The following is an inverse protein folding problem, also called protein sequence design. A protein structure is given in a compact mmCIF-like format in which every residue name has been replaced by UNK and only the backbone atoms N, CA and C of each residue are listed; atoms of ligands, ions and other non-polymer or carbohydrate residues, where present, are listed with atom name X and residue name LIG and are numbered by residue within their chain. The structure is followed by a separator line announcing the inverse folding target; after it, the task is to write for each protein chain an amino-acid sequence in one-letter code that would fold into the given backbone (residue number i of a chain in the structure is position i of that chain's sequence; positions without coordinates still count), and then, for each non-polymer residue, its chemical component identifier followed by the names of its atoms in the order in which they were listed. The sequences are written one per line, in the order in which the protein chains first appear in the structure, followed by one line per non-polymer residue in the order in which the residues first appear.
data_IF_738672531346
#
_entry.id   IF_738672531346
#
_cell.length_a   1.000
_cell.length_b   1.000
_cell.length_c   1.000
_cell.angle_alpha   90.00
_cell.angle_beta   90.00
_cell.angle_gamma   90.00
#
_symmetry.space_group_name_H-M   'P 1'
#
loop_
_entity.id
_entity.type
_entity.pdbx_description
1 polymer ?
#
# COMPACT_ATOMS: atom_id res chain seq x y z
N UNK A 1 -47.16 -10.93 -1.68
CA UNK A 1 -46.30 -10.25 -0.32
C UNK A 1 -45.07 -10.76 -0.45
N UNK A 2 -44.09 -10.25 -0.34
CA UNK A 2 -42.36 -10.09 0.27
C UNK A 2 -42.94 -11.18 1.08
N UNK A 3 -42.27 -12.43 1.50
CA UNK A 3 -41.76 -12.68 3.31
C UNK A 3 -40.87 -11.63 3.96
N UNK A 4 -41.41 -10.39 4.35
CA UNK A 4 -40.69 -9.70 5.55
C UNK A 4 -40.03 -10.77 6.61
N UNK A 5 -38.96 -10.37 6.74
CA UNK A 5 -37.82 -11.75 7.56
C UNK A 5 -38.69 -11.84 9.06
N UNK A 6 -39.10 -12.97 9.33
CA UNK A 6 -39.59 -13.48 10.63
C UNK A 6 -38.91 -12.60 11.71
N UNK A 7 -38.37 -12.12 12.04
CA UNK A 7 -37.11 -10.98 13.00
C UNK A 7 -37.76 -9.77 12.66
N UNK A 8 -38.15 -9.45 11.56
CA UNK A 8 -38.62 -7.85 11.04
C UNK A 8 -40.38 -8.21 12.00
N UNK A 9 -40.83 -9.22 11.28
CA UNK A 9 -42.38 -9.18 12.14
C UNK A 9 -42.12 -9.25 13.42
N UNK A 10 -41.27 -9.65 14.17
CA UNK A 10 -41.33 -10.23 15.35
C UNK A 10 -41.40 -8.77 16.35
N UNK A 11 -39.96 -7.78 15.48
CA UNK A 11 -40.33 -6.40 16.50
C UNK A 11 -41.41 -5.60 15.40
N UNK A 12 -41.92 -5.86 14.43
CA UNK A 12 -43.29 -4.91 14.22
C UNK A 12 -44.08 -4.96 15.34
N UNK A 13 -44.38 -6.57 15.90
CA UNK A 13 -45.33 -6.63 16.40
C UNK A 13 -45.38 -5.44 17.91
N UNK A 14 -44.26 -5.33 17.94
CA UNK A 14 -43.70 -4.33 19.36
C UNK A 14 -43.74 -3.03 18.97
N UNK A 15 -43.00 -2.85 17.95
CA UNK A 15 -43.05 -0.74 17.53
C UNK A 15 -43.72 -0.47 16.39
N UNK A 16 -44.87 -1.48 15.95
CA UNK A 16 -45.70 -1.07 14.76
C UNK A 16 -45.20 -0.07 14.27
N UNK A 17 -45.28 0.42 13.76
CA UNK A 17 -45.07 1.59 12.30
C UNK A 17 -43.44 2.08 12.87
N UNK A 18 -43.47 2.47 13.48
CA UNK A 18 -42.19 3.53 13.99
C UNK A 18 -40.57 2.54 13.24
N UNK A 19 -40.25 4.38 12.67
CA UNK A 19 -38.59 3.87 12.14
C UNK A 19 -37.68 2.36 12.28
N UNK A 20 -37.53 1.79 11.96
CA UNK A 20 -36.31 0.73 12.03
C UNK A 20 -35.57 0.68 11.05
N UNK A 21 -34.47 0.77 11.74
CA UNK A 21 -32.97 0.86 11.34
C UNK A 21 -32.38 -0.57 10.84
N UNK A 22 -32.35 -1.17 9.49
CA UNK A 22 -31.75 -2.68 8.78
C UNK A 22 -31.04 -2.42 8.26
N UNK A 23 -30.16 -3.70 8.06
CA UNK A 23 -29.05 -3.73 7.11
C UNK A 23 -29.76 -4.38 5.47
N UNK A 24 -29.59 -3.98 4.42
CA UNK A 24 -29.84 -4.40 2.77
C UNK A 24 -28.67 -5.27 3.02
N UNK A 25 -28.74 -5.83 1.53
CA UNK A 25 -28.08 -6.51 0.60
C UNK A 25 -28.67 -6.33 -0.70
N UNK A 26 -27.49 -5.53 -1.54
CA UNK A 26 -27.71 -5.89 -3.43
C UNK A 26 -26.36 -6.34 -3.54
N UNK A 27 -27.01 -8.09 -4.42
CA UNK A 27 -26.28 -8.66 -5.31
C UNK A 27 -26.54 -7.90 -6.74
N UNK A 28 -25.95 -7.39 -7.59
CA UNK A 28 -25.69 -6.72 -8.32
C UNK A 28 -24.90 -8.19 -9.65
N UNK A 29 -25.76 -9.02 -10.26
CA UNK A 29 -25.00 -10.17 -11.05
C UNK A 29 -25.02 -9.86 -12.14
N UNK A 30 -23.63 -10.14 -12.57
CA UNK A 30 -23.04 -10.20 -13.83
C UNK A 30 -22.87 -10.93 -15.15
N UNK A 31 -23.31 -11.15 -16.11
CA UNK A 31 -22.87 -12.31 -17.13
C UNK A 31 -22.37 -11.32 -18.78
N UNK A 32 -21.11 -11.14 -18.50
CA UNK A 32 -20.49 -10.36 -19.62
C UNK A 32 -20.40 -8.64 -19.27
N UNK A 33 -21.94 -7.91 -20.42
CA UNK A 33 -21.99 -7.12 -20.24
C UNK A 33 -23.23 -6.74 -20.15
N UNK A 34 -23.99 -7.31 -19.36
CA UNK A 34 -25.29 -7.70 -19.01
C UNK A 34 -25.57 -7.72 -17.77
N UNK A 35 -26.89 -7.12 -17.02
CA UNK A 35 -27.03 -7.37 -15.28
C UNK A 35 -28.49 -7.99 -15.28
N UNK A 36 -28.44 -8.71 -14.58
CA UNK A 36 -29.97 -9.31 -13.70
C UNK A 36 -30.66 -8.62 -13.06
N UNK A 37 -31.59 -8.20 -13.85
CA UNK A 37 -33.30 -7.31 -13.02
C UNK A 37 -33.83 -7.70 -12.87
N UNK A 38 -34.84 -7.54 -11.64
CA UNK A 38 -35.81 -8.16 -11.12
C UNK A 38 -36.89 -7.32 -11.06
N UNK A 39 -38.15 -7.46 -11.44
CA UNK A 39 -39.11 -6.04 -11.33
C UNK A 39 -40.00 -6.66 -10.57
N UNK A 40 -40.24 -5.72 -9.28
CA UNK A 40 -41.04 -5.64 -7.89
C UNK A 40 -41.94 -6.00 -8.35
N UNK A 41 -42.55 -6.67 -7.50
CA UNK A 41 -44.34 -7.27 -7.16
C UNK A 41 -45.05 -5.91 -6.48
N UNK A 42 -44.11 -5.14 -5.70
CA UNK A 42 -44.93 -3.81 -4.93
C UNK A 42 -45.07 -2.58 -5.63
N UNK A 43 -44.28 -2.26 -6.44
CA UNK A 43 -43.91 -0.67 -6.88
C UNK A 43 -43.63 -1.10 -8.56
N UNK A 44 -43.56 -1.87 -9.36
CA UNK A 44 -43.54 -2.46 -10.77
C UNK A 44 -42.13 -1.54 -11.28
N UNK A 45 -40.93 -1.20 -9.83
CA UNK A 45 -40.01 -0.90 -10.55
C UNK A 45 -38.18 -2.21 -10.91
N UNK A 46 -37.73 -1.53 -12.26
CA UNK A 46 -36.47 -2.59 -12.26
C UNK A 46 -36.01 -2.34 -11.14
N UNK A 47 -35.17 -3.18 -10.50
CA UNK A 47 -33.79 -3.27 -9.42
C UNK A 47 -32.97 -4.47 -9.70
N UNK A 48 -31.74 -4.33 -9.37
CA UNK A 48 -30.84 -5.35 -8.58
C UNK A 48 -31.68 -6.51 -8.01
N UNK A 49 -31.48 -7.61 -7.49
CA UNK A 49 -31.50 -8.21 -6.48
C UNK A 49 -31.53 -7.56 -5.17
N UNK A 50 -32.64 -7.32 -4.10
CA UNK A 50 -32.49 -7.46 -2.66
C UNK A 50 -32.78 -7.83 -1.99
N UNK A 51 -32.29 -7.41 -0.72
CA UNK A 51 -32.84 -8.51 0.40
C UNK A 51 -32.33 -7.97 1.92
N UNK A 52 -32.18 -8.51 2.70
CA UNK A 52 -32.53 -8.61 4.49
C UNK A 52 -31.42 -9.24 4.73
N UNK A 53 -30.13 -9.67 5.13
CA UNK A 53 -29.95 -10.52 6.26
C UNK A 53 -30.45 -11.17 7.51
N UNK A 54 -30.52 -12.31 7.57
CA UNK A 54 -31.12 -12.64 8.97
C UNK A 54 -30.23 -12.32 9.81
N UNK A 55 -31.07 -12.22 11.29
CA UNK A 55 -29.75 -12.37 12.08
C UNK A 55 -28.57 -13.39 12.04
N UNK A 56 -27.47 -13.13 11.89
CA UNK A 56 -26.18 -14.04 12.26
C UNK A 56 -25.79 -14.25 11.13
N UNK A 57 -26.67 -14.33 9.76
CA UNK A 57 -26.16 -14.25 8.62
C UNK A 57 -25.23 -13.32 7.23
N UNK A 58 -23.76 -13.67 6.82
CA UNK A 58 -23.29 -13.41 6.86
C UNK A 58 -23.41 -11.88 5.55
N UNK A 59 -23.38 -10.69 5.45
CA UNK A 59 -24.47 -10.16 4.50
C UNK A 59 -23.79 -10.74 2.71
N UNK A 60 -22.94 -11.05 2.59
CA UNK A 60 -22.57 -12.27 1.47
C UNK A 60 -23.29 -12.97 0.93
N UNK A 61 -23.52 -14.23 2.14
CA UNK A 61 -24.66 -15.00 2.34
C UNK A 61 -26.15 -15.01 1.85
N UNK A 62 -26.29 -13.73 2.75
CA UNK A 62 -27.06 -13.17 1.97
C UNK A 62 -27.56 -12.77 0.92
N UNK A 63 -26.72 -12.16 -0.09
CA UNK A 63 -27.17 -11.35 -1.28
C UNK A 63 -27.37 -12.73 -2.19
N UNK A 64 -26.12 -14.56 -1.99
CA UNK A 64 -26.12 -15.08 -2.45
C UNK A 64 -27.65 -15.73 -2.62
N UNK A 65 -28.11 -16.34 -1.68
CA UNK A 65 -29.39 -16.24 -1.10
C UNK A 65 -30.65 -16.19 -1.63
N UNK A 66 -30.26 -14.90 -1.63
CA UNK A 66 -31.85 -13.78 -1.96
C UNK A 66 -31.65 -14.29 -4.02
N UNK A 67 -30.41 -13.97 -4.60
CA UNK A 67 -30.39 -13.74 -5.92
C UNK A 67 -30.72 -15.18 -6.80
N UNK A 68 -30.45 -16.57 -5.66
CA UNK A 68 -31.03 -17.79 -5.90
C UNK A 68 -32.66 -17.71 -6.04
N UNK A 69 -33.09 -17.58 -4.69
CA UNK A 69 -34.29 -17.46 -4.14
C UNK A 69 -35.25 -16.37 -5.20
N UNK A 70 -35.28 -15.34 -5.17
CA UNK A 70 -36.09 -14.68 -6.05
C UNK A 70 -35.77 -15.00 -7.85
N UNK A 71 -34.29 -15.42 -7.90
CA UNK A 71 -34.50 -15.44 -9.45
C UNK A 71 -33.79 -16.88 -10.21
N UNK A 72 -33.51 -17.68 -9.10
CA UNK A 72 -33.39 -19.43 -9.62
C UNK A 72 -31.59 -19.26 -9.97
N UNK A 73 -31.06 -18.42 -9.75
CA UNK A 73 -29.59 -18.34 -10.45
C UNK A 73 -28.35 -18.24 -9.33
N UNK A 74 -27.52 -19.13 -9.51
CA UNK A 74 -26.10 -19.34 -8.64
C UNK A 74 -25.45 -18.56 -8.99
N UNK A 75 -25.09 -17.72 -8.16
CA UNK A 75 -23.81 -16.49 -8.39
C UNK A 75 -22.32 -16.93 -7.04
N UNK A 76 -21.35 -15.67 -7.89
CA UNK A 76 -20.12 -16.09 -6.92
C UNK A 76 -20.01 -14.34 -6.89
N UNK A 77 -20.17 -14.19 -5.38
CA UNK A 77 -19.97 -12.65 -4.46
C UNK A 77 -18.44 -12.58 -4.82
N UNK A 78 -17.83 -11.48 -5.88
CA UNK A 78 -16.53 -11.36 -6.09
C UNK A 78 -16.37 -10.06 -4.80
N UNK A 79 -16.85 -9.22 -4.80
CA UNK A 79 -16.43 -7.95 -3.73
C UNK A 79 -17.49 -7.05 -3.50
N UNK A 80 -17.39 -6.72 -2.30
CA UNK A 80 -18.28 -5.60 -2.22
C UNK A 80 -17.81 -3.87 -3.05
N UNK A 81 -19.24 -3.45 -3.15
CA UNK A 81 -19.03 -2.32 -4.38
C UNK A 81 -18.97 -0.98 -3.92
N UNK A 82 -20.06 -1.21 -2.67
CA UNK A 82 -20.46 -0.07 -2.34
C UNK A 82 -21.31 -0.45 -1.09
N UNK A 83 -21.03 0.91 0.10
CA UNK A 83 -21.94 0.87 0.85
C UNK A 83 -22.54 2.50 0.89
N UNK A 84 -23.91 2.17 0.93
CA UNK A 84 -24.54 3.81 1.40
C UNK A 84 -25.84 3.95 2.34
N UNK A 85 -26.15 4.75 2.90
CA UNK A 85 -27.22 5.22 3.57
C UNK A 85 -28.24 5.77 2.64
N UNK A 86 -29.87 5.33 2.47
CA UNK A 86 -30.67 5.70 1.65
C UNK A 86 -31.65 6.46 2.90
N UNK A 87 -32.21 7.38 2.62
CA UNK A 87 -33.36 7.88 3.26
C UNK A 87 -34.36 7.21 3.74
N UNK A 88 -35.17 7.43 4.50
CA UNK A 88 -36.88 6.51 5.47
C UNK A 88 -37.17 6.29 3.48
N UNK A 89 -37.54 4.96 3.57
CA UNK A 89 -38.24 4.49 3.04
C UNK A 89 -39.79 4.15 3.14
N UNK A 90 -41.15 4.52 3.40
CA UNK A 90 -42.50 3.91 3.70
C UNK A 90 -42.73 2.67 3.23
N UNK A 91 -43.05 1.60 2.87
CA UNK A 91 -43.43 0.95 2.72
C UNK A 91 -45.10 1.14 2.14
N UNK A 92 -45.70 0.22 1.49
CA UNK A 92 -47.27 0.02 1.21
C UNK A 92 -48.10 0.17 1.91
N UNK A 93 -47.81 -1.03 3.21
CA UNK A 93 -48.19 -1.09 4.63
C UNK A 93 -47.88 -0.05 5.50
N UNK A 94 -47.76 1.25 5.04
CA UNK A 94 -47.40 2.09 6.30
C UNK A 94 -45.90 2.16 7.40
N UNK A 95 -45.22 0.86 7.23
CA UNK A 95 -43.45 0.50 7.50
C UNK A 95 -42.87 1.78 7.33
N UNK A 96 -41.99 1.79 8.71
CA UNK A 96 -41.12 3.03 8.12
C UNK A 96 -39.31 2.24 7.86
N UNK A 97 -38.15 2.06 7.21
CA UNK A 97 -37.37 1.85 7.17
C UNK A 97 -36.31 2.56 7.04
N UNK A 98 -35.19 2.27 7.33
CA UNK A 98 -33.69 3.10 7.22
C UNK A 98 -32.80 2.02 6.36
N UNK A 99 -32.10 2.16 5.32
CA UNK A 99 -31.46 1.02 5.19
C UNK A 99 -29.84 1.01 4.89
N UNK A 100 -29.02 0.40 5.99
CA UNK A 100 -27.51 0.34 5.74
C UNK A 100 -27.23 -0.46 4.37
N UNK A 101 -27.41 -0.25 3.28
CA UNK A 101 -27.20 -1.18 2.00
C UNK A 101 -25.99 -1.46 1.68
N UNK A 102 -25.41 -2.67 1.71
CA UNK A 102 -23.98 -3.62 1.09
C UNK A 102 -24.30 -3.97 -0.22
N UNK A 103 -24.10 -3.65 -1.05
CA UNK A 103 -23.69 -3.77 -2.79
C UNK A 103 -22.71 -4.13 -3.32
N UNK A 104 -22.48 -5.59 -3.70
CA UNK A 104 -22.15 -6.83 -4.35
C UNK A 104 -21.66 -6.93 -5.16
N UNK A 105 -20.93 -6.66 -5.90
CA UNK A 105 -20.32 -6.91 -7.35
C UNK A 105 -20.70 -8.60 -7.60
N UNK A 106 -21.65 -8.95 -8.30
CA UNK A 106 -21.05 -10.66 -8.27
C UNK A 106 -21.27 -11.13 -9.48
N UNK A 107 -20.50 -12.54 -10.47
CA UNK A 107 -20.84 -13.19 -11.24
C UNK A 107 -21.83 -14.78 -10.98
N UNK A 108 -22.62 -14.29 -12.32
CA UNK A 108 -23.55 -15.58 -12.67
C UNK A 108 -22.56 -16.68 -13.10
N UNK A 109 -23.01 -17.86 -12.36
CA UNK A 109 -21.93 -19.32 -12.19
C UNK A 109 -23.03 -20.27 -13.36
N UNK A 110 -24.27 -20.48 -12.61
CA UNK A 110 -25.04 -21.51 -13.14
C UNK A 110 -26.56 -21.05 -13.08
N UNK A 111 -27.80 -21.94 -13.84
CA UNK A 111 -29.41 -21.22 -13.60
C UNK A 111 -29.45 -20.26 -14.88
N UNK A 112 -31.17 -20.56 -15.13
CA UNK A 112 -31.76 -19.61 -16.19
C UNK A 112 -32.48 -18.77 -15.20
N UNK A 113 -32.78 -17.51 -15.38
CA UNK A 113 -33.31 -16.17 -14.69
C UNK A 113 -34.75 -16.73 -15.16
N UNK A 114 -35.60 -16.77 -14.19
CA UNK A 114 -37.06 -16.44 -13.94
C UNK A 114 -37.45 -15.97 -12.58
N UNK A 115 -39.03 -15.93 -12.66
CA UNK A 115 -39.36 -15.22 -11.65
C UNK A 115 -39.62 -16.48 -10.23
N UNK A 116 -38.47 -17.00 -9.59
CA UNK A 116 -38.85 -17.47 -8.65
C UNK A 116 -39.65 -17.43 -7.60
N UNK A 117 -40.15 -16.64 -7.04
CA UNK A 117 -41.30 -16.29 -6.14
C UNK A 117 -41.76 -15.47 -6.07
N UNK A 118 -42.87 -14.70 -5.31
CA UNK A 118 -43.82 -13.73 -5.72
C UNK A 118 -43.64 -12.05 -5.73
N UNK A 119 -42.01 -12.19 -5.02
CA UNK A 119 -41.66 -10.46 -4.99
C UNK A 119 -41.21 -9.98 -6.09
N UNK A 120 -40.97 -10.61 -7.46
CA UNK A 120 -41.18 -10.30 -8.22
C UNK A 120 -41.83 -10.94 -9.61
N UNK A 121 -42.35 -9.89 -10.33
CA UNK A 121 -43.54 -10.14 -11.58
C UNK A 121 -42.51 -10.76 -12.98
N UNK A 122 -41.36 -9.86 -13.47
CA UNK A 122 -40.68 -10.28 -14.20
C UNK A 122 -39.00 -10.50 -13.93
N UNK A 123 -38.05 -11.08 -14.24
CA UNK A 123 -36.78 -11.21 -14.11
C UNK A 123 -35.98 -11.22 -15.70
N UNK A 124 -34.97 -10.51 -15.80
CA UNK A 124 -34.18 -10.18 -17.18
C UNK A 124 -32.90 -9.57 -17.58
N UNK A 125 -32.52 -10.33 -17.98
CA UNK A 125 -30.82 -9.66 -18.21
C UNK A 125 -30.97 -8.76 -18.95
N UNK A 126 -30.24 -7.62 -18.81
CA UNK A 126 -30.24 -6.27 -19.62
C UNK A 126 -28.70 -6.26 -20.04
N UNK A 127 -28.87 -5.64 -21.06
CA UNK A 127 -27.48 -5.17 -21.63
C UNK A 127 -26.99 -3.81 -20.33
N UNK A 128 -26.06 -3.51 -19.92
CA UNK A 128 -25.98 -2.40 -19.22
C UNK A 128 -25.31 -0.94 -20.02
N UNK A 129 -25.83 -0.95 -21.29
CA UNK A 129 -25.68 0.12 -22.04
C UNK A 129 -27.16 0.50 -22.63
N UNK A 130 -27.92 -0.59 -21.95
CA UNK A 130 -29.90 -0.08 -22.04
C UNK A 130 -30.33 -0.70 -21.03
N UNK A 131 -30.16 -0.45 -20.37
CA UNK A 131 -30.69 -0.02 -18.73
C UNK A 131 -32.19 0.17 -18.69
N UNK A 132 -33.44 -0.68 -18.10
CA UNK A 132 -34.54 -0.07 -17.93
C UNK A 132 -34.56 1.44 -17.11
N UNK A 133 -35.89 1.97 -17.38
CA UNK A 133 -35.64 3.20 -15.97
C UNK A 133 -36.28 2.66 -14.10
N UNK A 134 -35.37 3.19 -14.11
CA UNK A 134 -35.33 2.79 -12.62
C UNK A 134 -34.59 3.78 -11.47
N UNK A 135 -34.88 4.39 -10.58
CA UNK A 135 -34.02 4.86 -9.36
C UNK A 135 -32.38 5.26 -9.52
N UNK A 136 -32.07 6.44 -9.29
CA UNK A 136 -30.67 6.79 -9.59
C UNK A 136 -29.43 6.04 -8.30
N UNK A 137 -30.14 5.62 -7.24
CA UNK A 137 -29.38 4.64 -6.64
C UNK A 137 -29.30 3.53 -6.60
N UNK A 138 -30.25 2.74 -7.99
CA UNK A 138 -30.55 1.48 -8.16
C UNK A 138 -29.29 1.45 -9.59
N UNK A 139 -29.26 2.74 -10.12
CA UNK A 139 -28.28 3.02 -10.85
C UNK A 139 -26.70 3.13 -10.22
N UNK A 140 -26.71 3.87 -9.45
CA UNK A 140 -25.41 3.73 -8.54
C UNK A 140 -24.95 2.46 -8.21
N UNK A 141 -25.55 2.04 -7.57
CA UNK A 141 -25.56 0.38 -6.99
C UNK A 141 -24.34 -0.39 -9.08
N UNK A 142 -25.43 -0.11 -9.80
CA UNK A 142 -24.70 -0.89 -10.73
C UNK A 142 -23.35 -0.65 -11.45
N UNK A 143 -23.50 1.24 -11.22
CA UNK A 143 -21.86 1.46 -11.68
C UNK A 143 -20.96 1.64 -10.58
N UNK A 144 -21.29 1.43 -9.59
CA UNK A 144 -20.21 0.41 -8.75
C UNK A 144 -20.05 -0.82 -9.00
N UNK A 145 -20.59 -1.79 -9.05
CA UNK A 145 -20.58 -2.91 -9.17
C UNK A 145 -20.00 -3.43 -11.05
N UNK A 146 -20.01 -2.40 -11.81
CA UNK A 146 -19.68 -2.54 -13.02
C UNK A 146 -17.88 -2.04 -13.13
N UNK A 147 -17.74 -1.13 -12.06
CA UNK A 147 -16.50 -0.57 -11.95
C UNK A 147 -15.40 -1.26 -11.79
N UNK A 148 -14.45 -0.70 -12.61
CA UNK A 148 -12.83 -1.96 -12.60
C UNK A 148 -11.77 -1.49 -11.10
N UNK A 149 -12.67 -0.85 -10.21
CA UNK A 149 -12.10 -0.15 -8.73
C UNK A 149 -12.79 -1.43 -7.88
N UNK A 150 -11.54 -1.76 -7.62
CA UNK A 150 -10.80 -2.68 -6.17
C UNK A 150 -11.81 -2.25 -4.97
N UNK A 151 -11.85 -0.98 -5.01
CA UNK A 151 -11.93 -0.41 -3.84
C UNK A 151 -13.67 -0.03 -3.36
N UNK A 152 -14.46 -0.53 -2.27
CA UNK A 152 -15.41 -0.31 -2.37
C UNK A 152 -16.06 1.15 -2.13
N UNK A 153 -17.06 1.58 -2.64
CA UNK A 153 -17.18 3.07 -2.76
C UNK A 153 -18.05 3.46 -1.66
N UNK A 154 -18.14 4.96 -0.85
CA UNK A 154 -18.68 5.05 0.47
C UNK A 154 -18.56 6.41 0.34
N UNK A 155 -19.89 7.17 1.10
CA UNK A 155 -19.68 8.68 1.46
C UNK A 155 -18.37 8.76 2.74
N UNK A 156 -17.95 9.73 2.05
CA UNK A 156 -16.77 10.24 3.05
C UNK A 156 -17.21 11.41 3.65
N UNK A 157 -16.60 11.84 4.77
CA UNK A 157 -16.88 13.37 5.75
C UNK A 157 -17.03 14.27 4.39
N UNK A 158 -17.27 15.78 4.61
CA UNK A 158 -16.61 16.54 3.42
C UNK A 158 -15.38 17.57 3.70
N UNK A 159 -15.08 16.65 4.82
CA UNK A 159 -13.80 17.63 5.50
C UNK A 159 -12.43 16.82 5.40
N UNK A 160 -12.68 15.64 4.85
CA UNK A 160 -11.91 14.37 4.85
C UNK A 160 -10.52 14.92 3.92
N UNK A 161 -9.38 14.98 3.77
CA UNK A 161 -8.42 15.35 2.91
C UNK A 161 -8.25 14.36 1.72
N UNK A 162 -7.89 14.86 0.98
CA UNK A 162 -8.16 14.19 -0.78
C UNK A 162 -7.48 12.57 -0.29
N UNK A 163 -7.48 11.60 -1.10
CA UNK A 163 -6.61 10.32 -0.80
C UNK A 163 -4.86 10.77 -1.27
N UNK A 164 -4.49 10.45 -0.94
CA UNK A 164 -2.72 10.69 -1.07
C UNK A 164 -2.73 10.01 -2.57
N UNK A 165 -2.22 11.02 -3.48
CA UNK A 165 -1.90 10.24 -4.92
C UNK A 165 -0.43 9.47 -4.78
N UNK A 166 -0.40 8.07 -5.17
CA UNK A 166 0.87 7.15 -4.88
C UNK A 166 1.69 7.28 -5.81
N UNK A 167 2.77 7.55 -5.18
CA UNK A 167 4.25 7.31 -6.45
C UNK A 167 4.33 6.21 -6.79
N UNK A 168 4.08 5.93 -8.50
CA UNK A 168 4.36 5.03 -8.94
C UNK A 168 5.27 5.11 -9.95
N UNK A 169 6.46 3.62 -9.92
CA UNK A 169 7.63 3.12 -10.71
C UNK A 169 6.77 2.96 -11.63
N UNK A 170 7.71 3.23 -13.16
CA UNK A 170 7.43 1.79 -14.10
C UNK A 170 7.79 0.15 -13.51
N UNK A 171 8.37 0.19 -12.96
CA UNK A 171 8.81 -1.41 -12.74
C UNK A 171 8.98 -1.43 -10.91
N UNK A 172 8.76 -2.47 -10.12
CA UNK A 172 9.31 -2.38 -9.34
C UNK A 172 10.80 -2.06 -8.06
N UNK A 173 10.45 -1.40 -7.66
CA UNK A 173 11.49 -0.89 -6.65
C UNK A 173 11.48 -1.51 -4.79
N UNK A 174 12.86 -1.13 -4.73
CA UNK A 174 13.14 -2.01 -3.17
C UNK A 174 13.91 -0.94 -2.55
N UNK A 175 13.52 -0.33 -1.46
CA UNK A 175 13.95 0.79 -0.80
C UNK A 175 14.66 -0.07 0.13
N UNK A 176 15.70 -0.16 0.84
CA UNK A 176 16.47 -1.42 1.84
C UNK A 176 17.09 -0.15 3.33
N UNK A 177 17.25 -0.58 4.48
CA UNK A 177 17.51 -0.28 5.71
C UNK A 177 18.06 -1.40 6.83
N UNK A 178 18.90 -0.78 7.59
CA UNK A 178 19.54 -2.21 8.12
C UNK A 178 19.14 -1.80 9.43
N UNK A 179 18.60 -3.02 9.68
CA UNK A 179 18.04 -3.31 11.12
C UNK A 179 18.65 -4.20 12.26
N UNK A 180 18.49 -4.91 13.92
CA UNK A 180 19.23 -5.36 14.11
C UNK A 180 18.97 -6.93 13.72
N UNK A 181 17.77 -7.28 13.57
CA UNK A 181 17.41 -8.77 12.57
C UNK A 181 18.27 -9.08 11.18
N UNK A 182 18.86 -7.98 10.80
CA UNK A 182 19.71 -7.96 9.14
C UNK A 182 19.12 -6.53 8.52
N UNK A 183 18.21 -7.04 7.68
CA UNK A 183 17.82 -5.64 6.86
C UNK A 183 15.81 -5.70 6.93
N UNK A 184 15.41 -4.49 6.34
CA UNK A 184 14.35 -4.33 5.95
C UNK A 184 14.02 -3.57 5.13
N UNK A 185 13.35 -4.57 4.01
CA UNK A 185 12.94 -3.64 2.88
C UNK A 185 11.82 -3.32 2.49
N UNK A 186 11.11 -2.13 2.16
CA UNK A 186 10.05 -2.04 1.26
C UNK A 186 9.88 -1.82 -0.20
N UNK A 187 9.21 -2.84 -0.53
CA UNK A 187 8.71 -2.84 -2.31
C UNK A 187 8.14 -1.59 -2.38
N UNK A 188 8.18 -0.92 -3.13
CA UNK A 188 6.77 -0.44 -4.14
C UNK A 188 7.12 -0.68 -5.71
N UNK A 189 5.04 -1.09 -5.81
CA UNK A 189 5.08 -2.21 -7.08
C UNK A 189 4.76 -0.99 -7.75
N UNK A 190 4.75 -1.53 -9.09
CA UNK A 190 3.86 -0.50 -10.27
C UNK A 190 2.42 0.39 -10.12
N UNK A 191 1.50 -0.27 -9.05
CA UNK A 191 0.57 0.76 -8.43
C UNK A 191 0.99 1.87 -7.42
N UNK A 192 2.29 1.96 -7.10
CA UNK A 192 2.58 2.46 -5.87
C UNK A 192 2.60 1.92 -4.68
N UNK A 193 2.06 0.83 -4.09
CA UNK A 193 1.66 0.21 -3.22
C UNK A 193 3.12 -0.21 -2.57
N UNK A 194 3.30 0.15 -1.07
CA UNK A 194 4.03 -0.33 -0.55
C UNK A 194 4.01 -1.63 0.49
N UNK A 195 5.31 -2.48 0.39
CA UNK A 195 4.64 -3.93 1.36
C UNK A 195 6.43 -4.11 2.23
N UNK A 196 6.01 -4.60 3.00
CA UNK A 196 7.04 -4.91 3.93
C UNK A 196 7.97 -6.44 3.88
N UNK A 197 9.38 -6.40 3.77
CA UNK A 197 10.21 -7.63 3.86
C UNK A 197 11.44 -7.30 4.96
N UNK A 198 11.56 -8.43 6.07
CA UNK A 198 12.41 -8.61 6.41
C UNK A 198 13.40 -9.74 6.12
N UNK A 199 14.60 -10.04 6.29
CA UNK A 199 15.90 -11.20 6.38
C UNK A 199 16.79 -10.63 6.74
N UNK A 200 17.99 -11.79 6.89
CA UNK A 200 19.26 -11.52 7.83
C UNK A 200 19.93 -11.30 7.36
N UNK A 201 19.94 -11.57 5.65
CA UNK A 201 21.23 -11.11 4.43
C UNK A 201 20.25 -10.22 3.48
N UNK A 202 21.10 -9.17 3.13
CA UNK A 202 21.02 -8.69 1.99
C UNK A 202 20.40 -9.50 0.38
N UNK A 203 20.62 -10.19 0.77
CA UNK A 203 20.87 -11.15 -0.96
C UNK A 203 19.64 -12.03 -0.39
N UNK A 204 19.66 -12.68 0.75
CA UNK A 204 18.47 -13.31 1.02
C UNK A 204 17.31 -12.35 1.06
N UNK A 205 16.78 -10.89 1.31
CA UNK A 205 16.13 -9.91 1.51
C UNK A 205 15.73 -9.80 -0.18
N UNK A 206 16.03 -9.86 -1.28
CA UNK A 206 16.22 -9.50 -2.44
C UNK A 206 15.62 -10.68 -3.18
N UNK A 207 16.22 -11.98 -2.66
CA UNK A 207 15.81 -12.89 -2.93
C UNK A 207 13.83 -13.48 -2.41
N UNK A 208 13.75 -13.36 -1.31
CA UNK A 208 12.54 -13.18 -0.87
C UNK A 208 11.59 -12.32 -1.76
N UNK A 209 12.04 -11.40 -1.55
CA UNK A 209 10.84 -10.21 -2.57
C UNK A 209 10.88 -10.84 -4.28
N UNK A 210 12.02 -11.59 -4.36
CA UNK A 210 11.76 -11.78 -6.44
C UNK A 210 11.25 -12.76 -6.10
N UNK A 211 10.64 -13.54 -5.04
CA UNK A 211 10.06 -14.73 -5.22
C UNK A 211 8.46 -14.46 -5.83
N UNK A 212 8.17 -13.60 -5.48
CA UNK A 212 6.64 -12.66 -6.14
C UNK A 212 7.10 -12.01 -6.97
N UNK A 213 7.62 -10.43 -6.73
CA UNK A 213 7.24 -9.74 -7.91
C UNK A 213 9.32 -9.38 -8.18
N UNK A 214 9.41 -9.36 -9.61
CA UNK A 214 10.97 -9.01 -10.06
C UNK A 214 11.37 -7.22 -9.97
N UNK A 215 12.31 -6.90 -9.08
CA UNK A 215 12.79 -5.77 -8.92
C UNK A 215 13.54 -5.27 -9.60
N UNK A 216 13.10 -3.85 -10.26
CA UNK A 216 14.16 -2.89 -11.00
C UNK A 216 15.59 -2.53 -10.42
N UNK A 217 15.47 -2.03 -9.61
CA UNK A 217 16.29 -0.58 -8.63
C UNK A 217 16.39 -1.25 -7.31
N UNK A 218 17.37 -1.49 -6.29
CA UNK A 218 17.46 -1.56 -4.96
C UNK A 218 18.26 -0.49 -4.59
N UNK A 219 18.00 0.33 -3.52
CA UNK A 219 18.39 1.53 -2.93
C UNK A 219 18.52 0.95 -1.29
N UNK A 220 19.78 1.54 -1.07
CA UNK A 220 20.22 0.66 0.12
C UNK A 220 20.82 2.15 0.94
N UNK A 221 20.26 2.43 2.55
CA UNK A 221 21.29 3.07 3.00
C UNK A 221 22.24 2.35 3.38
N UNK A 222 23.50 2.39 2.89
CA UNK A 222 24.81 1.89 2.94
C UNK A 222 25.81 2.47 2.16
N UNK A 223 27.28 2.90 2.13
CA UNK A 223 27.94 3.16 1.56
C UNK A 223 28.45 2.32 0.30
N UNK A 224 28.27 2.41 -1.10
CA UNK A 224 28.08 1.57 -2.28
C UNK A 224 29.78 2.26 -2.72
N UNK A 225 30.71 1.41 -3.17
CA UNK A 225 31.99 2.23 -3.63
C UNK A 225 33.15 2.13 -2.63
N UNK A 226 33.86 1.15 -2.20
CA UNK A 226 34.64 1.69 -0.79
C UNK A 226 35.95 2.67 -1.39
N UNK A 227 36.59 3.38 -0.57
CA UNK A 227 37.86 4.36 -0.86
C UNK A 227 38.74 3.32 -0.17
N UNK A 228 39.62 3.67 -1.28
CA UNK A 228 40.99 3.36 -0.74
C UNK A 228 42.37 4.43 -0.25
N UNK A 229 42.20 5.23 -0.35
CA UNK A 229 43.16 6.25 0.54
C UNK A 229 42.70 7.67 0.89
N UNK A 230 41.45 8.01 0.61
CA UNK A 230 40.49 9.40 0.65
C UNK A 230 39.66 9.23 1.30
N UNK A 231 38.83 10.25 1.62
CA UNK A 231 37.14 10.17 2.00
C UNK A 231 36.59 10.42 1.07
N UNK A 232 35.31 10.19 0.73
CA UNK A 232 34.20 10.27 -0.24
C UNK A 232 33.50 11.44 -1.06
N UNK A 233 33.69 11.57 -1.80
CA UNK A 233 33.01 13.53 -2.02
C UNK A 233 31.15 13.04 -1.78
N UNK A 234 30.84 11.68 -2.18
CA UNK A 234 29.66 11.16 -1.45
C UNK A 234 29.06 11.72 -0.27
N UNK A 235 29.99 11.05 0.54
CA UNK A 235 29.67 11.53 2.26
C UNK A 235 29.96 13.03 2.03
N UNK A 236 30.98 14.09 2.09
CA UNK A 236 31.20 15.24 2.00
C UNK A 236 29.86 16.19 1.33
N UNK A 237 29.78 15.96 0.44
CA UNK A 237 28.37 16.72 -0.42
C UNK A 237 26.92 16.04 0.80
N UNK A 238 26.78 14.90 0.59
CA UNK A 238 25.91 14.54 1.46
C UNK A 238 25.49 15.79 2.80
N UNK A 239 26.76 16.01 3.42
CA UNK A 239 26.81 16.39 5.16
C UNK A 239 26.55 17.84 4.35
N UNK A 240 26.84 18.54 3.09
CA UNK A 240 26.26 20.15 2.98
C UNK A 240 25.23 20.34 2.46
N UNK A 241 24.20 18.77 2.33
CA UNK A 241 22.64 19.23 2.37
C UNK A 241 22.25 19.09 3.45
N UNK A 242 22.93 18.22 4.61
CA UNK A 242 22.48 18.24 6.06
C UNK A 242 22.59 19.45 7.06
N UNK A 243 22.60 20.59 6.93
CA UNK A 243 22.79 21.94 7.40
C UNK A 243 22.00 21.26 8.94
N UNK A 244 22.88 21.70 9.96
CA UNK A 244 22.42 21.49 11.65
C UNK A 244 22.26 19.84 11.83
N UNK A 245 22.45 19.01 10.65
CA UNK A 245 22.50 17.27 11.14
C UNK A 245 23.39 16.64 10.23
N UNK A 246 24.70 17.47 9.89
CA UNK A 246 25.63 16.98 9.50
C UNK A 246 26.36 15.88 10.11
N UNK A 247 26.32 15.54 11.16
CA UNK A 247 26.84 14.22 11.84
C UNK A 247 25.55 12.86 11.86
N UNK A 248 24.30 12.87 11.11
CA UNK A 248 23.91 11.92 10.51
C UNK A 248 25.02 11.18 9.39
N UNK A 249 25.63 11.84 8.38
CA UNK A 249 26.47 11.07 7.73
C UNK A 249 28.47 10.96 8.27
N UNK A 250 28.31 9.36 8.67
CA UNK A 250 29.41 9.59 8.70
C UNK A 250 30.15 9.24 7.49
N UNK A 251 31.82 9.09 7.65
CA UNK A 251 32.89 9.27 6.57
C UNK A 251 32.97 7.52 6.90
N UNK A 252 32.62 7.37 5.26
CA UNK A 252 32.45 5.81 5.00
C UNK A 252 34.86 5.78 4.96
N UNK A 253 34.62 4.57 6.19
CA UNK A 253 36.05 3.78 6.12
C UNK A 253 36.55 3.61 4.79
N UNK A 254 37.96 3.56 4.46
CA UNK A 254 38.69 2.64 3.58
C UNK A 254 38.33 1.34 3.43
N UNK A 255 38.77 0.79 2.77
CA UNK A 255 38.64 -1.04 2.25
C UNK A 255 39.03 -1.60 3.12
N UNK A 256 40.64 -1.06 3.37
CA UNK A 256 41.58 -2.17 4.30
C UNK A 256 41.28 -1.74 5.64
N UNK A 257 40.46 -0.30 6.16
CA UNK A 257 39.86 -0.18 7.49
C UNK A 257 38.66 -1.17 7.74
N UNK A 258 37.71 -1.55 6.68
CA UNK A 258 36.62 -2.38 6.83
C UNK A 258 36.88 -3.72 6.75
N UNK A 259 38.37 -4.07 6.21
CA UNK A 259 38.76 -5.54 6.22
C UNK A 259 39.22 -5.95 7.77
N UNK A 260 39.73 -4.94 8.60
CA UNK A 260 40.33 -5.31 9.35
C UNK A 260 39.71 -5.95 10.69
N UNK A 261 40.45 -6.96 11.22
CA UNK A 261 39.55 -8.05 12.54
C UNK A 261 39.60 -7.12 13.40
N UNK A 262 40.24 -6.06 13.79
CA UNK A 262 39.93 -5.50 15.09
C UNK A 262 39.37 -3.74 14.49
N UNK A 263 38.60 -3.25 15.79
CA UNK A 263 38.46 -1.72 16.06
C UNK A 263 39.97 -1.09 16.00
N UNK A 264 41.08 -1.32 16.83
CA UNK A 264 42.08 -0.82 16.52
C UNK A 264 42.98 -1.19 15.66
N UNK A 265 43.12 -2.13 14.61
CA UNK A 265 43.53 -2.25 13.36
C UNK A 265 42.76 -1.51 12.32
N UNK A 266 41.69 -1.24 12.58
CA UNK A 266 40.89 -0.45 11.52
C UNK A 266 41.01 0.58 11.69
N UNK A 267 41.03 1.51 12.90
CA UNK A 267 41.58 2.83 13.19
C UNK A 267 43.56 2.86 12.31
N UNK A 268 44.32 2.06 13.14
CA UNK A 268 45.21 2.40 12.46
C UNK A 268 45.72 2.10 10.49
N UNK A 269 44.95 1.00 9.99
CA UNK A 269 44.77 0.94 8.48
C UNK A 269 44.30 2.65 8.01
N UNK A 270 43.16 2.43 8.46
CA UNK A 270 42.01 4.16 7.57
C UNK A 270 42.92 5.32 8.04
N UNK A 271 44.24 5.48 9.23
CA UNK A 271 44.71 6.55 9.53
C UNK A 271 46.33 6.67 8.45
N UNK A 272 46.47 5.51 8.34
CA UNK A 272 47.90 4.70 7.37
C UNK A 272 47.38 5.13 5.96
N UNK A 273 46.19 4.81 5.61
CA UNK A 273 45.54 4.96 4.14
C UNK A 273 45.18 6.52 3.99
N UNK A 274 45.05 7.41 5.12
CA UNK A 274 44.27 8.70 4.69
C UNK A 274 45.34 9.55 5.56
N UNK A 275 47.01 9.24 5.26
CA UNK A 275 47.84 9.93 5.88
C UNK A 275 47.85 10.72 6.89
N UNK A 276 47.47 10.00 7.95
CA UNK A 276 46.78 10.78 9.37
C UNK A 276 45.49 11.51 9.47
N UNK A 277 44.77 11.70 8.20
CA UNK A 277 43.63 12.82 8.21
C UNK A 277 42.68 12.69 8.73
N UNK A 278 41.73 10.78 8.96
CA UNK A 278 40.86 10.57 9.35
C UNK A 278 40.87 9.11 9.91
N UNK A 279 40.30 9.09 11.15
CA UNK A 279 40.04 7.92 11.73
C UNK A 279 38.57 7.62 11.91
N UNK A 280 38.62 6.26 11.64
CA UNK A 280 37.27 5.17 12.01
C UNK A 280 36.81 5.85 13.02
N UNK A 281 35.33 6.03 12.99
CA UNK A 281 34.04 6.21 14.12
C UNK A 281 34.02 4.92 14.55
N UNK A 282 33.17 4.73 16.32
CA UNK A 282 32.80 3.55 16.46
C UNK A 282 31.53 3.12 15.85
N UNK A 283 30.59 4.30 15.31
CA UNK A 283 29.63 3.64 14.55
C UNK A 283 29.71 3.20 12.93
N UNK A 284 30.61 3.97 12.35
CA UNK A 284 30.95 3.25 10.86
C UNK A 284 31.56 2.09 11.39
N UNK A 285 32.56 1.51 12.40
CA UNK A 285 33.02 0.17 12.48
C UNK A 285 31.98 -0.68 13.01
N UNK A 286 31.01 -0.59 13.61
CA UNK A 286 29.59 -1.40 13.81
C UNK A 286 28.96 -1.17 12.77
N UNK A 287 28.87 -0.89 11.11
CA UNK A 287 28.63 -0.87 10.17
C UNK A 287 29.28 -1.92 9.19
N UNK A 288 30.28 -2.35 9.44
CA UNK A 288 31.52 -2.86 8.56
C UNK A 288 31.07 -4.20 7.92
N UNK A 289 30.36 -4.90 9.07
CA UNK A 289 29.55 -6.26 8.21
C UNK A 289 28.71 -6.07 7.40
N UNK A 290 27.73 -4.93 7.44
CA UNK A 290 26.83 -4.63 6.33
C UNK A 290 27.26 -4.17 5.44
N UNK A 291 28.32 -3.38 5.37
CA UNK A 291 29.06 -2.70 4.38
C UNK A 291 29.54 -3.60 3.49
N UNK A 292 30.58 -4.77 4.39
CA UNK A 292 30.91 -6.14 3.46
C UNK A 292 29.93 -7.07 2.89
N UNK A 293 28.91 -6.86 3.62
CA UNK A 293 27.73 -8.10 3.00
C UNK A 293 27.12 -7.44 1.79
N UNK A 294 26.58 -5.55 1.77
CA UNK A 294 26.05 -5.37 1.04
C UNK A 294 27.30 -4.99 -0.82
N UNK A 295 28.73 -4.73 -0.30
CA UNK A 295 29.62 -4.67 -1.08
C UNK A 295 30.13 -6.12 -1.56
N UNK A 296 29.83 -7.11 -1.28
CA UNK A 296 30.07 -8.75 -2.09
C UNK A 296 28.80 -8.73 -2.68
N UNK A 297 27.77 -8.26 -2.61
CA UNK A 297 26.77 -8.71 -3.07
C UNK A 297 26.68 -7.98 -4.35
N UNK A 298 26.98 -6.58 -4.41
CA UNK A 298 27.00 -5.77 -5.48
C UNK A 298 27.75 -6.19 -6.70
N UNK A 299 28.65 -6.62 -6.37
CA UNK A 299 30.36 -7.31 -7.08
C UNK A 299 29.61 -8.79 -7.56
N UNK A 300 28.56 -9.46 -7.25
CA UNK A 300 27.86 -10.45 -7.39
C UNK A 300 27.37 -10.21 -8.96
N UNK A 301 26.65 -8.86 -9.20
CA UNK A 301 25.75 -8.53 -10.29
C UNK A 301 24.99 -8.75 -10.29
N UNK A 302 24.28 -8.81 -9.03
CA UNK A 302 22.80 -9.04 -8.89
C UNK A 302 21.49 -9.47 -9.81
N UNK A 303 21.84 -8.60 -10.91
CA UNK A 303 20.79 -8.49 -12.11
C UNK A 303 19.57 -7.49 -11.33
N UNK A 304 19.71 -6.62 -10.44
CA UNK A 304 19.04 -5.05 -10.51
C UNK A 304 20.32 -4.19 -10.86
N UNK A 305 19.67 -2.57 -10.87
CA UNK A 305 20.60 -1.36 -10.80
C UNK A 305 20.43 -1.33 -8.68
N UNK A 306 21.71 -1.39 -8.66
CA UNK A 306 22.00 -1.11 -7.34
C UNK A 306 22.60 0.36 -6.64
N UNK A 307 21.48 0.93 -6.08
CA UNK A 307 21.81 2.76 -5.73
C UNK A 307 22.29 2.51 -4.25
N UNK A 308 23.12 3.51 -3.87
CA UNK A 308 23.36 4.22 -2.62
C UNK A 308 22.51 5.18 -1.74
N UNK A 309 21.68 4.86 -1.17
CA UNK A 309 21.16 6.52 -0.84
C UNK A 309 21.08 6.83 0.95
N UNK A 310 20.72 8.29 1.17
CA UNK A 310 21.11 8.08 2.71
C UNK A 310 19.39 8.79 3.20
N UNK A 311 18.54 7.99 3.80
CA UNK A 311 17.26 8.49 4.56
C UNK A 311 17.48 10.27 4.55
N UNK A 312 18.00 10.18 5.56
CA UNK A 312 18.06 12.00 5.57
C UNK A 312 18.23 13.10 4.93
N UNK A 313 19.02 12.35 3.67
CA UNK A 313 19.30 13.64 2.56
C UNK A 313 17.35 13.45 1.67
N UNK A 314 17.08 12.31 1.83
CA UNK A 314 15.95 11.78 1.01
C UNK A 314 14.64 12.48 1.96
N UNK A 315 14.58 12.63 3.13
CA UNK A 315 13.61 13.41 3.85
C UNK A 315 13.94 15.04 3.50
N UNK A 316 15.54 15.51 4.05
CA UNK A 316 15.85 16.73 3.41
C UNK A 316 15.25 17.24 1.89
N UNK A 317 15.12 16.62 0.79
CA UNK A 317 14.81 16.66 -0.33
C UNK A 317 13.09 16.97 -0.34
N UNK A 318 12.13 16.12 -0.08
CA UNK A 318 11.20 16.18 0.31
C UNK A 318 10.83 17.31 1.44
N UNK A 319 11.29 17.77 2.44
CA UNK A 319 10.33 18.86 3.32
C UNK A 319 11.63 19.84 3.11
N UNK A 320 12.55 19.90 1.66
CA UNK A 320 12.87 21.35 1.37
C UNK A 320 14.29 22.07 2.37
N UNK A 321 14.09 21.30 3.66
CA UNK A 321 15.35 21.13 4.47
C UNK A 321 15.30 20.11 5.38
N UNK A 322 16.56 19.88 6.11
CA UNK A 322 16.56 18.38 7.23
C UNK A 322 15.73 18.75 8.43
N UNK A 323 14.81 17.01 8.49
CA UNK A 323 13.90 17.25 9.30
C UNK A 323 15.03 16.85 10.81
N UNK A 324 14.93 17.97 11.81
CA UNK A 324 15.37 18.31 12.99
C UNK A 324 15.19 17.32 13.83
N UNK A 325 13.94 17.27 14.03
CA UNK A 325 13.29 16.52 15.20
C UNK A 325 13.89 14.54 15.15
N UNK A 326 14.53 14.31 16.33
CA UNK A 326 14.91 12.70 16.01
C UNK A 326 13.80 11.78 15.71
N UNK A 327 14.91 10.88 14.93
CA UNK A 327 14.04 9.67 14.08
C UNK A 327 13.35 8.66 15.02
N UNK A 328 13.17 8.81 16.28
CA UNK A 328 12.95 7.88 17.04
C UNK A 328 11.62 8.72 18.23
N UNK A 329 11.75 9.79 18.16
CA UNK A 329 11.00 10.81 18.82
C UNK A 329 9.63 10.78 18.05
N UNK A 330 8.24 11.06 18.94
CA UNK A 330 7.32 10.70 18.12
C UNK A 330 6.93 11.86 17.16
N UNK A 331 7.06 13.28 17.25
CA UNK A 331 7.29 14.73 16.77
C UNK A 331 8.44 14.27 15.10
N UNK A 332 9.80 13.21 15.24
CA UNK A 332 10.12 13.05 14.22
C UNK A 332 9.64 11.90 13.66
N UNK A 333 8.95 11.19 14.35
CA UNK A 333 8.22 9.98 13.34
C UNK A 333 6.92 10.63 12.63
N UNK A 334 6.56 11.43 13.38
CA UNK A 334 5.02 12.19 12.59
C UNK A 334 5.59 12.77 11.10
N UNK A 335 6.38 13.77 11.48
CA UNK A 335 7.61 14.16 9.93
C UNK A 335 8.00 13.48 8.97
N UNK A 336 8.33 12.64 9.36
CA UNK A 336 8.59 11.44 8.63
C UNK A 336 7.74 10.95 7.45
N UNK A 337 6.82 10.50 8.22
CA UNK A 337 5.30 9.79 7.90
C UNK A 337 4.89 10.87 6.72
N UNK A 338 4.39 12.63 7.62
CA UNK A 338 4.07 13.26 6.63
C UNK A 338 4.97 13.39 5.57
N UNK A 339 5.88 13.33 5.30
CA UNK A 339 6.89 14.16 4.28
C UNK A 339 6.54 12.64 3.23
N UNK A 340 6.74 11.44 3.67
CA UNK A 340 6.85 10.52 2.66
C UNK A 340 5.15 10.66 2.30
N UNK A 341 4.25 10.74 2.76
CA UNK A 341 2.93 10.60 2.56
C UNK A 341 2.42 12.18 1.17
N UNK A 342 3.24 13.14 1.73
CA UNK A 342 3.32 14.27 0.63
C UNK A 342 3.65 14.33 -0.39
N UNK A 343 4.90 12.77 -0.47
CA UNK A 343 5.29 12.50 -1.72
C UNK A 343 4.92 11.30 -2.46
N UNK A 344 3.55 10.46 -2.24
CA UNK A 344 3.00 9.42 -2.47
C UNK A 344 3.43 7.99 -1.83
N UNK A 345 4.27 8.31 -1.26
CA UNK A 345 4.78 7.09 -0.49
C UNK A 345 3.51 6.86 0.57
N UNK A 346 3.29 5.98 1.28
CA UNK A 346 2.49 5.77 1.82
C UNK A 346 2.88 4.19 3.10
N UNK A 347 3.76 5.03 3.99
CA UNK A 347 4.54 4.15 4.94
C UNK A 347 3.02 2.69 5.55
N UNK A 348 4.10 1.30 5.39
CA UNK A 348 3.30 0.70 6.08
C UNK A 348 3.41 0.72 7.05
N UNK A 349 1.64 -0.40 8.09
CA UNK A 349 1.88 -0.23 9.33
C UNK A 349 2.86 -0.70 10.11
N UNK A 350 3.44 -0.26 11.16
CA UNK A 350 4.52 -0.76 12.06
C UNK A 350 3.56 -1.72 13.39
N UNK A 351 4.47 -2.64 13.78
CA UNK A 351 3.98 -3.40 15.43
C UNK A 351 5.10 -3.71 15.81
N UNK A 352 4.92 -3.85 17.37
CA UNK A 352 6.05 -3.90 18.07
C UNK A 352 6.17 -5.77 17.90
N UNK A 353 7.51 -5.88 17.75
CA UNK A 353 7.80 -7.09 17.59
C UNK A 353 8.11 -8.00 15.85
N UNK A 354 7.93 -6.55 15.13
CA UNK A 354 8.16 -6.61 14.05
C UNK A 354 9.75 -7.62 13.33
N UNK A 355 10.80 -7.10 14.45
CA UNK A 355 12.25 -7.23 14.09
C UNK A 355 13.00 -6.23 14.10
N UNK A 356 12.15 -5.05 13.77
CA UNK A 356 12.64 -4.19 13.23
C UNK A 356 12.01 -2.63 13.89
N UNK A 357 12.89 -1.54 14.12
CA UNK A 357 12.14 -0.32 14.42
C UNK A 357 11.36 0.11 13.35
N UNK A 358 10.29 1.45 14.06
CA UNK A 358 9.64 2.14 13.36
C UNK A 358 10.99 3.08 12.67
N UNK A 359 11.73 3.74 12.71
CA UNK A 359 12.64 4.46 12.54
C UNK A 359 13.06 3.51 10.70
N UNK A 360 13.39 2.64 11.22
CA UNK A 360 14.19 1.59 10.63
C UNK A 360 13.01 1.06 9.00
N UNK A 361 12.29 1.24 9.49
CA UNK A 361 10.66 1.08 8.51
C UNK A 361 11.16 2.51 7.39
N UNK A 362 10.67 3.88 7.99
CA UNK A 362 10.96 5.24 7.38
C UNK A 362 11.54 5.48 6.65
N UNK A 363 13.30 5.01 7.10
CA UNK A 363 14.18 5.11 6.72
C UNK A 363 14.02 3.84 5.04
N UNK A 364 13.84 2.94 5.20
CA UNK A 364 13.65 2.14 4.06
C UNK A 364 12.39 2.83 3.28
N UNK A 365 11.51 3.04 3.29
CA UNK A 365 10.63 3.73 2.93
C UNK A 365 11.26 5.07 1.91
N UNK A 366 12.35 5.74 2.58
CA UNK A 366 12.87 7.08 2.06
C UNK A 366 13.78 6.07 1.30
N UNK A 367 14.61 5.33 1.64
CA UNK A 367 15.26 4.53 0.12
C UNK A 367 13.94 4.13 -0.86
N UNK A 368 13.17 3.55 -1.03
CA UNK A 368 12.32 3.34 -1.41
C UNK A 368 11.67 5.01 -2.45
N UNK A 369 11.39 5.68 -2.01
CA UNK A 369 11.08 6.92 -3.04
C UNK A 369 12.07 7.31 -3.62
N UNK A 370 13.80 7.45 -2.90
CA UNK A 370 14.84 7.66 -3.74
C UNK A 370 14.98 6.88 -4.89
N UNK A 371 14.66 5.01 -4.52
CA UNK A 371 14.39 4.09 -5.73
C UNK A 371 13.72 4.39 -6.74
N UNK A 372 12.20 5.11 -6.57
CA UNK A 372 11.25 4.95 -7.44
C UNK A 372 11.86 6.54 -8.11
N UNK A 373 12.59 7.67 -7.73
CA UNK A 373 12.78 8.92 -8.33
C UNK A 373 13.82 8.02 -9.72
N UNK A 374 14.77 7.00 -9.10
CA UNK A 374 15.95 6.53 -9.96
C UNK A 374 15.23 5.58 -11.36
N UNK A 375 14.47 5.26 -10.99
CA UNK A 375 13.64 4.11 -11.99
C UNK A 375 13.13 5.12 -13.19
N UNK A 376 12.58 6.30 -12.56
CA UNK A 376 11.99 7.55 -13.46
C UNK A 376 12.77 8.00 -14.20
N UNK A 377 14.15 8.09 -14.03
CA UNK A 377 15.62 9.67 -14.37
C UNK A 377 15.34 10.28 -13.70
N UNK A 378 14.50 10.85 -12.39
CA UNK A 378 14.92 12.29 -11.76
C UNK A 378 15.25 12.21 -10.58
N UNK A 379 16.20 11.65 -10.47
CA UNK A 379 16.74 11.03 -9.11
C UNK A 379 18.51 12.24 -9.40
N UNK A 380 18.67 13.03 -7.93
CA UNK A 380 19.74 13.75 -8.23
C UNK A 380 21.17 12.47 -8.03
N UNK A 381 22.02 12.93 -7.87
CA UNK A 381 23.39 12.20 -7.69
C UNK A 381 24.57 12.88 -6.96
N UNK A 382 24.82 12.78 -5.77
CA UNK A 382 25.83 13.06 -4.98
C UNK A 382 27.29 12.50 -4.84
N UNK A 383 28.24 12.88 -5.40
CA UNK A 383 28.20 14.04 -6.73
C UNK A 383 27.72 14.00 -7.53
N UNK A 384 27.67 15.23 -8.78
CA UNK A 384 26.92 14.75 -10.09
C UNK A 384 27.58 14.04 -10.45
N UNK A 385 28.95 13.50 -10.54
CA UNK A 385 29.84 12.23 -11.78
C UNK A 385 30.17 11.69 -10.36
N UNK A 386 29.93 10.41 -10.42
CA UNK A 386 30.49 9.61 -9.44
C UNK A 386 31.75 8.92 -9.27
N UNK A 387 32.34 9.16 -8.05
CA UNK A 387 33.67 8.42 -7.92
C UNK A 387 33.62 7.40 -8.32
N UNK A 388 35.31 6.46 -8.66
CA UNK A 388 35.43 5.16 -9.05
C UNK A 388 36.70 5.15 -8.16
N UNK A 389 36.59 4.25 -7.16
CA UNK A 389 37.80 3.85 -6.79
C UNK A 389 38.55 1.98 -7.28
N UNK A 390 39.56 1.49 -6.80
CA UNK A 390 40.10 0.34 -7.06
C UNK A 390 39.02 -0.73 -7.30
N UNK A 391 37.81 -0.89 -6.55
CA UNK A 391 37.16 -1.79 -6.99
C UNK A 391 36.06 -1.47 -8.35
N UNK A 392 35.97 -0.54 -8.73
CA UNK A 392 35.57 -0.56 -10.07
C UNK A 392 33.88 -0.05 -10.02
N UNK A 393 33.50 0.44 -8.64
CA UNK A 393 31.86 0.41 -8.27
C UNK A 393 32.25 1.82 -8.26
N UNK A 394 30.78 2.45 -9.09
CA UNK A 394 30.47 4.03 -8.85
C UNK A 394 29.92 4.17 -7.57
N UNK A 395 30.48 5.55 -6.70
CA UNK A 395 30.22 5.50 -5.25
C UNK A 395 29.71 7.01 -5.24
N UNK A 396 28.11 7.25 -5.20
CA UNK A 396 27.46 8.20 -4.98
C UNK A 396 26.60 8.28 -4.46
N UNK A 397 25.88 9.12 -3.89
CA UNK A 397 24.62 8.94 -2.74
C UNK A 397 23.12 9.59 -3.79
N UNK A 398 22.52 9.03 -3.98
CA UNK A 398 21.23 9.01 -4.86
C UNK A 398 19.92 9.13 -4.50
N UNK A 399 18.90 10.33 -4.61
CA UNK A 399 18.07 11.02 -3.94
C UNK A 399 17.03 11.61 -4.85
#
# INVERSE_FOLDING_TARGET
MSPVPDFVIAIRKKIGHDPLWLPGVTAVVRRGDEVLLVKRSDNGHWTPVTGIPDPGEEPAVAAAREALEETGVRIRVDRLASTAVHGEVVHVNGDRATYLDLTFACTWLEGEAHVADDESRDVRWWPVAALPEMSDVMLERIVAAFSDEHVARFVVPPDQPAPIELLAPDAPVLGVDACPGGWVGVLVDTTGRASVFVDATISGLVALVRETTPVAVVAIDIPIGLPDASGRLADAEARRVLVGKSSSVFSTPTRAALEAESYAAARAANLAATDGRTSVSAQAYALREKVLQVDAWVRSRPGATVIEVHPEVSFARMTGAPVLPRKKDADGVRARREALAAHGIVAPPWFRGAGFGEDDLLDACAAAWSAVRHSLGVSESFPATPEVFSDGIPAAIRV
#
